data_IF_150849202100
#
_entry.id   IF_150849202100
#
_cell.length_a   1.000
_cell.length_b   1.000
_cell.length_c   1.000
_cell.angle_alpha   90.00
_cell.angle_beta   90.00
_cell.angle_gamma   90.00
#
_symmetry.space_group_name_H-M   'P 1'
#
loop_
_entity.id
_entity.type
_entity.pdbx_description
1 polymer ?
#
# COMPACT_ATOMS: atom_id res chain seq x y z
N UNK A 1 -15.51 -5.78 26.30
CA UNK A 1 -14.77 -4.60 25.75
C UNK A 1 -13.65 -4.60 24.71
N UNK A 2 -12.97 -5.87 25.27
CA UNK A 2 -11.78 -6.32 24.32
C UNK A 2 -12.18 -6.53 23.22
N UNK A 3 -13.11 -7.14 22.40
CA UNK A 3 -13.80 -7.33 21.19
C UNK A 3 -13.96 -6.41 19.95
N UNK A 4 -14.68 -5.11 20.68
CA UNK A 4 -14.63 -3.80 20.16
C UNK A 4 -13.51 -3.62 20.11
N UNK A 5 -12.57 -3.25 20.91
CA UNK A 5 -11.30 -2.62 20.51
C UNK A 5 -10.20 -3.09 19.53
N UNK A 6 -10.32 -4.74 19.56
CA UNK A 6 -10.01 -4.93 18.67
C UNK A 6 -10.30 -5.11 17.08
N UNK A 7 -11.97 -5.05 17.45
CA UNK A 7 -12.41 -4.96 15.48
C UNK A 7 -12.18 -3.35 15.07
N UNK A 8 -12.07 -2.40 15.91
CA UNK A 8 -11.88 -0.96 15.91
C UNK A 8 -10.47 -0.82 15.07
N UNK A 9 -9.66 -1.62 16.05
CA UNK A 9 -7.95 -1.56 15.43
C UNK A 9 -8.21 -2.50 13.81
N UNK A 10 -8.43 -3.43 13.62
CA UNK A 10 -8.24 -4.20 12.70
C UNK A 10 -9.57 -3.16 11.45
N UNK A 11 -10.01 -2.96 11.58
CA UNK A 11 -10.84 -2.15 11.00
C UNK A 11 -9.81 -0.62 10.64
N UNK A 12 -9.07 -0.23 11.62
CA UNK A 12 -8.31 1.07 11.20
C UNK A 12 -7.29 0.13 9.85
N UNK A 13 -6.39 -0.44 9.81
CA UNK A 13 -5.49 -0.88 9.14
C UNK A 13 -6.29 -0.94 7.60
N UNK A 14 -7.40 -1.96 7.36
CA UNK A 14 -8.41 -2.19 6.49
C UNK A 14 -8.50 -0.74 5.96
N UNK A 15 -9.14 0.40 7.05
CA UNK A 15 -9.20 1.89 6.46
C UNK A 15 -7.87 2.43 5.71
N UNK A 16 -6.63 1.82 5.91
CA UNK A 16 -4.94 2.26 5.59
C UNK A 16 -5.56 1.57 3.78
N UNK A 17 -5.65 0.39 3.87
CA UNK A 17 -5.87 -0.26 2.55
C UNK A 17 -7.04 0.54 1.13
N UNK A 18 -8.18 0.74 1.95
CA UNK A 18 -8.93 1.46 0.93
C UNK A 18 -8.60 2.49 0.67
N UNK A 19 -7.69 3.49 1.56
CA UNK A 19 -7.04 5.01 0.76
C UNK A 19 -6.23 4.59 -0.20
N UNK A 20 -5.60 3.30 -0.41
CA UNK A 20 -5.10 3.32 -1.06
C UNK A 20 -5.62 3.06 -2.93
N UNK A 21 -6.65 1.94 -2.00
CA UNK A 21 -8.19 1.43 -3.48
C UNK A 21 -8.34 2.68 -3.84
N UNK A 22 -9.00 3.58 -3.51
CA UNK A 22 -9.26 4.97 -3.47
C UNK A 22 -9.34 5.80 -4.78
N UNK A 23 -6.99 6.00 -4.26
CA UNK A 23 -6.54 6.56 -5.62
C UNK A 23 -7.00 5.56 -6.96
N UNK A 24 -6.22 4.37 -7.08
CA UNK A 24 -6.65 3.31 -8.06
C UNK A 24 -7.55 3.21 -8.35
N UNK A 25 -8.98 3.00 -7.61
CA UNK A 25 -10.22 3.20 -8.76
C UNK A 25 -11.15 4.34 -8.56
N UNK A 26 -10.88 5.32 -7.71
CA UNK A 26 -11.61 6.56 -7.76
C UNK A 26 -11.09 7.58 -8.60
N UNK A 27 -9.48 7.95 -8.26
CA UNK A 27 -9.11 8.61 -9.02
C UNK A 27 -8.25 8.32 -10.07
N UNK A 28 -7.65 7.31 -10.42
CA UNK A 28 -7.57 6.95 -11.79
C UNK A 28 -8.29 6.35 -12.68
N UNK A 29 -9.67 5.58 -11.87
CA UNK A 29 -10.66 5.22 -12.62
C UNK A 29 -9.80 4.33 -13.30
N UNK A 30 -8.71 2.95 -12.75
CA UNK A 30 -8.24 1.89 -13.23
C UNK A 30 -8.98 0.78 -11.98
N UNK A 31 -9.50 -0.25 -12.71
CA UNK A 31 -9.78 -1.35 -11.67
C UNK A 31 -8.44 -1.93 -11.50
N UNK A 32 -7.60 -2.40 -10.68
CA UNK A 32 -6.41 -2.70 -10.21
C UNK A 32 -6.40 -3.65 -9.04
N UNK A 33 -6.51 -5.28 -10.08
CA UNK A 33 -6.34 -6.16 -8.30
C UNK A 33 -4.65 -6.67 -8.06
N UNK A 34 -3.98 -6.00 -8.82
CA UNK A 34 -2.47 -5.76 -7.96
C UNK A 34 -2.70 -5.87 -6.37
N UNK A 35 -3.87 -5.20 -5.98
CA UNK A 35 -3.98 -4.42 -4.68
C UNK A 35 -4.00 -5.88 -3.82
N UNK A 36 -4.87 -7.02 -4.01
CA UNK A 36 -4.95 -8.15 -3.15
C UNK A 36 -3.28 -9.27 -3.15
N UNK A 37 -2.49 -9.04 -4.03
CA UNK A 37 -0.92 -8.90 -4.53
C UNK A 37 0.04 -8.45 -3.30
N UNK A 38 -0.38 -7.17 -3.73
CA UNK A 38 0.60 -6.19 -2.97
C UNK A 38 0.41 -6.22 -1.19
N UNK A 39 -0.62 -6.13 -1.00
CA UNK A 39 -0.82 -6.24 0.52
C UNK A 39 -0.54 -7.46 1.44
N UNK A 40 0.05 -8.47 1.03
CA UNK A 40 0.94 -9.64 1.51
C UNK A 40 1.92 -9.48 1.40
N UNK A 41 2.03 -8.59 -0.22
CA UNK A 41 3.84 -8.61 -0.53
C UNK A 41 4.60 -8.16 1.00
N UNK A 42 3.58 -6.79 1.49
CA UNK A 42 3.93 -5.85 1.94
C UNK A 42 4.60 -6.88 3.38
N UNK A 43 3.43 -7.20 4.01
CA UNK A 43 3.72 -8.17 5.21
C UNK A 43 4.85 -8.96 5.34
N UNK A 44 4.99 -9.72 3.77
CA UNK A 44 5.73 -10.33 3.72
C UNK A 44 7.73 -10.14 3.85
N UNK A 45 7.18 -8.68 3.40
CA UNK A 45 8.67 -8.11 3.41
C UNK A 45 9.02 -7.38 4.82
N UNK A 46 8.13 -6.89 5.37
CA UNK A 46 8.22 -6.47 6.40
C UNK A 46 8.72 -7.52 7.84
N UNK A 47 8.11 -8.52 7.57
CA UNK A 47 7.91 -9.75 8.17
C UNK A 47 9.76 -10.13 8.28
N UNK A 48 10.63 -10.64 7.04
CA UNK A 48 11.83 -10.83 6.53
C UNK A 48 12.98 -9.50 6.89
N UNK A 49 12.22 -8.75 6.74
CA UNK A 49 13.08 -7.57 7.29
C UNK A 49 13.62 -7.80 9.24
N UNK A 50 12.43 -7.69 9.51
CA UNK A 50 12.34 -8.00 11.13
C UNK A 50 13.10 -9.50 11.81
N UNK A 51 12.75 -9.94 10.89
CA UNK A 51 13.59 -11.30 11.36
C UNK A 51 15.39 -11.31 10.84
N UNK A 52 15.58 -10.55 10.16
CA UNK A 52 17.06 -10.28 9.49
C UNK A 52 17.17 -9.31 11.24
N UNK A 53 16.29 -9.04 11.66
CA UNK A 53 17.54 -7.77 12.87
C UNK A 53 16.99 -6.30 12.48
N UNK A 54 16.73 -6.14 11.40
CA UNK A 54 16.15 -5.05 10.47
C UNK A 54 15.27 -3.77 11.68
N UNK A 55 15.04 -2.61 11.94
CA UNK A 55 14.70 -1.56 12.68
C UNK A 55 13.23 -1.73 11.75
N UNK A 56 11.99 -1.98 12.71
CA UNK A 56 10.60 -2.10 12.61
C UNK A 56 10.11 -1.20 11.65
N UNK A 57 10.14 0.55 11.81
CA UNK A 57 10.38 1.76 11.36
C UNK A 57 11.16 1.31 9.40
N UNK A 58 12.36 0.59 9.31
CA UNK A 58 13.31 0.74 8.38
C UNK A 58 12.11 -0.21 7.37
N UNK A 59 11.84 -1.42 7.79
CA UNK A 59 11.06 -2.71 7.48
C UNK A 59 9.90 -1.97 6.83
N UNK A 60 8.85 -1.50 7.64
CA UNK A 60 8.10 -0.62 7.05
C UNK A 60 8.24 -0.12 5.70
N UNK A 61 9.42 0.62 6.09
CA UNK A 61 10.06 1.57 4.62
C UNK A 61 10.14 1.03 3.72
N UNK A 62 10.81 -0.21 4.00
CA UNK A 62 10.93 -1.20 2.58
C UNK A 62 10.23 -1.86 2.29
N UNK A 63 9.06 -2.20 2.93
CA UNK A 63 7.90 -2.73 2.52
C UNK A 63 6.90 -1.61 1.62
N UNK A 64 6.92 -0.52 1.96
CA UNK A 64 6.01 0.30 1.04
C UNK A 64 6.96 0.69 -0.55
N UNK A 65 8.32 1.07 -0.66
CA UNK A 65 8.81 0.67 -1.62
C UNK A 65 8.65 -0.35 -2.70
N UNK A 66 8.74 -1.73 -1.73
CA UNK A 66 8.18 -2.87 -2.50
C UNK A 66 6.99 -2.62 -3.20
N UNK A 67 5.90 -2.07 -2.67
CA UNK A 67 4.36 -2.00 -2.96
C UNK A 67 4.72 -1.24 -3.95
N UNK A 68 5.37 0.12 -4.14
CA UNK A 68 5.69 0.93 -5.79
C UNK A 68 6.29 -0.02 -6.47
N UNK A 69 6.90 -0.80 -6.57
CA UNK A 69 7.63 -1.68 -7.46
C UNK A 69 6.41 -2.42 -7.55
N UNK A 70 5.65 -3.16 -7.17
CA UNK A 70 4.67 -3.79 -7.79
C UNK A 70 3.60 -3.03 -8.27
N UNK A 71 3.30 -2.07 -8.05
CA UNK A 71 2.39 -0.71 -8.99
C UNK A 71 3.03 -0.16 -10.06
N UNK A 72 4.19 -0.36 -10.58
CA UNK A 72 5.56 0.00 -11.29
C UNK A 72 5.47 -0.75 -12.24
N UNK A 73 5.06 -2.12 -12.07
CA UNK A 73 4.90 -3.18 -12.51
C UNK A 73 3.75 -3.33 -13.46
N UNK A 74 2.78 -3.50 -12.82
CA UNK A 74 1.15 -3.07 -13.37
C UNK A 74 1.39 -2.03 -14.38
N UNK A 75 1.74 -1.29 -13.87
CA UNK A 75 1.26 0.19 -14.49
C UNK A 75 2.23 0.44 -15.93
N UNK A 76 3.27 -0.54 -15.97
CA UNK A 76 4.05 -0.75 -17.02
C UNK A 76 3.62 -1.71 -17.97
N UNK A 77 2.64 -2.66 -17.41
CA UNK A 77 1.90 -3.56 -18.44
C UNK A 77 0.80 -2.89 -18.87
N UNK A 78 -0.05 -1.53 -18.40
CA UNK A 78 -1.43 -1.43 -18.91
C UNK A 78 -0.74 -0.22 -19.56
N UNK A 79 0.27 0.43 -19.56
CA UNK A 79 0.33 2.25 -20.26
C UNK A 79 1.56 1.61 -21.81
N UNK A 80 2.74 0.37 -21.49
CA UNK A 80 3.23 0.16 -22.41
C UNK A 80 2.91 -1.29 -23.26
N UNK A 81 2.93 -1.96 -22.58
CA UNK A 81 2.34 -2.99 -23.01
C UNK A 81 0.28 -3.59 -23.47
N UNK A 82 -0.06 -1.95 -23.14
CA UNK A 82 -1.01 -2.06 -23.53
C UNK A 82 -2.17 -2.99 -23.28
N UNK A 83 -2.31 -3.60 -22.11
CA UNK A 83 -2.70 -4.55 -21.64
C UNK A 83 -4.10 -4.25 -20.90
N UNK A 84 -4.91 -4.72 -21.17
CA UNK A 84 -6.46 -4.23 -20.07
C UNK A 84 -6.24 -4.47 -18.86
N UNK A 85 -6.23 -2.97 -18.05
CA UNK A 85 -6.13 -2.98 -16.71
C UNK A 85 -6.37 -3.90 -15.47
N UNK A 86 -7.60 -4.95 -15.68
CA UNK A 86 -8.20 -6.04 -14.76
C UNK A 86 -7.21 -7.06 -14.88
N UNK A 87 -6.68 -7.63 -16.27
CA UNK A 87 -6.02 -8.18 -16.90
C UNK A 87 -4.39 -8.13 -16.22
N UNK A 88 -4.10 -6.97 -16.45
CA UNK A 88 -2.56 -6.57 -15.91
C UNK A 88 -2.71 -6.95 -14.65
N UNK A 89 -3.47 -6.45 -13.54
CA UNK A 89 -3.41 -6.76 -12.14
C UNK A 89 -3.31 -8.27 -11.36
N UNK A 90 -4.68 -9.18 -12.60
CA UNK A 90 -4.79 -10.41 -12.16
C UNK A 90 -3.04 -11.20 -12.51
N UNK A 91 -2.54 -10.69 -13.31
CA UNK A 91 -1.11 -11.03 -13.91
C UNK A 91 -0.05 -11.35 -12.74
N UNK A 92 0.03 -9.60 -12.36
CA UNK A 92 1.14 -8.97 -11.47
C UNK A 92 0.60 -9.82 -9.96
N UNK A 93 -0.60 -9.88 -9.42
CA UNK A 93 -1.24 -10.16 -8.45
C UNK A 93 -0.50 -11.95 -8.17
N UNK A 94 -0.97 -12.51 -9.03
CA UNK A 94 -0.75 -13.71 -8.98
C UNK A 94 1.17 -14.28 -9.31
N UNK A 95 1.90 -13.02 -9.95
CA UNK A 95 3.33 -13.34 -10.12
C UNK A 95 3.73 -12.86 -8.51
N UNK A 96 3.10 -11.81 -8.13
CA UNK A 96 3.59 -11.38 -6.59
C UNK A 96 3.05 -12.61 -5.55
N UNK A 97 1.99 -13.61 -5.80
CA UNK A 97 2.02 -14.95 -5.22
C UNK A 97 2.79 -15.61 -4.87
N UNK A 98 4.00 -15.72 -5.65
CA UNK A 98 4.45 -16.45 -6.33
C UNK A 98 5.73 -15.94 -4.93
N UNK A 99 6.66 -14.74 -5.65
CA UNK A 99 7.38 -13.70 -5.23
C UNK A 99 7.04 -13.53 -3.73
N UNK A 100 5.60 -13.46 -3.23
CA UNK A 100 5.63 -13.74 -1.74
C UNK A 100 6.23 -15.25 -1.05
N UNK A 101 5.99 -16.08 -1.27
CA UNK A 101 6.18 -17.25 -1.11
C UNK A 101 7.94 -17.69 -1.10
N UNK A 102 8.28 -17.41 -1.78
CA UNK A 102 9.96 -17.40 -2.06
C UNK A 102 10.16 -16.55 -0.93
N UNK A 103 9.80 -14.88 -0.89
CA UNK A 103 10.67 -14.02 0.08
C UNK A 103 10.40 -14.94 1.37
N UNK A 104 9.29 -15.20 1.97
CA UNK A 104 8.66 -15.94 3.36
C UNK A 104 9.64 -17.27 2.87
N UNK A 105 9.98 -18.11 2.40
CA UNK A 105 10.31 -19.37 2.46
C UNK A 105 9.30 -20.51 2.81
N UNK A 106 9.04 -19.99 3.66
CA UNK A 106 7.50 -21.18 4.94
C UNK A 106 6.31 -19.68 4.39
N UNK A 107 5.14 -20.65 4.81
CA UNK A 107 3.92 -20.34 4.23
C UNK A 107 3.15 -19.40 5.38
N UNK A 108 4.00 -19.32 6.91
CA UNK A 108 3.83 -18.85 8.04
C UNK A 108 4.69 -18.54 8.24
N UNK A 109 5.48 -17.02 9.01
CA UNK A 109 6.34 -16.85 9.60
C UNK A 109 5.61 -15.71 10.78
N UNK A 110 6.46 -16.51 12.41
CA UNK A 110 5.80 -16.41 13.60
C UNK A 110 6.47 -15.13 13.95
N UNK A 111 6.18 -13.94 14.46
CA UNK A 111 6.82 -12.58 14.78
C UNK A 111 6.95 -12.65 16.47
N UNK A 112 6.69 -13.92 16.84
CA UNK A 112 6.77 -13.53 18.72
C UNK A 112 7.78 -14.03 18.51
N UNK A 113 8.43 -13.16 20.04
CA UNK A 113 9.38 -12.59 20.68
C UNK A 113 10.74 -11.32 19.78
N UNK A 114 9.83 -11.36 18.72
CA UNK A 114 10.40 -10.19 17.56
C UNK A 114 10.15 -8.74 18.25
N UNK A 115 10.59 -7.62 18.15
CA UNK A 115 10.59 -6.28 18.18
C UNK A 115 9.50 -5.77 17.28
N UNK A 116 8.51 -5.60 17.29
CA UNK A 116 7.75 -5.18 16.27
C UNK A 116 7.46 -3.28 16.90
N UNK A 117 6.76 -2.34 15.64
CA UNK A 117 6.42 -1.04 15.95
C UNK A 117 5.70 -1.23 17.76
N UNK A 118 4.91 -2.29 17.43
CA UNK A 118 3.66 -2.18 18.62
C UNK A 118 4.53 -2.55 20.09
N UNK A 119 5.28 -2.90 20.00
CA UNK A 119 6.29 -3.92 21.08
C UNK A 119 7.17 -2.29 21.25
N UNK A 120 7.57 -1.66 20.59
CA UNK A 120 8.26 -0.51 21.44
C UNK A 120 7.19 0.63 22.43
N UNK A 121 6.15 0.67 21.46
CA UNK A 121 5.26 1.50 21.97
C UNK A 121 4.36 0.98 23.52
N UNK A 122 4.62 -0.17 23.78
CA UNK A 122 4.14 -1.06 24.71
C UNK A 122 4.81 -0.60 26.22
N UNK A 123 6.30 0.77 26.04
CA UNK A 123 6.90 1.42 27.30
C UNK A 123 5.94 2.54 27.65
N UNK A 124 4.68 2.88 27.22
CA UNK A 124 3.73 3.66 27.29
C UNK A 124 2.82 3.43 28.85
N UNK A 125 2.96 2.04 29.10
CA UNK A 125 2.24 1.65 30.49
C UNK A 125 0.19 1.51 29.99
N UNK A 126 0.27 1.34 28.09
CA UNK A 126 -1.50 1.48 28.05
C UNK A 126 -2.38 0.43 28.35
N UNK A 127 -3.53 -0.07 28.06
CA UNK A 127 -3.81 -1.54 28.64
C UNK A 127 -3.69 -1.61 27.38
N UNK A 128 -3.82 -2.99 27.08
CA UNK A 128 -3.56 -4.05 25.77
C UNK A 128 -4.58 -3.90 24.70
N UNK A 129 -4.44 -3.51 23.85
CA UNK A 129 -5.12 -3.34 22.66
C UNK A 129 -5.43 -1.81 22.05
N UNK A 130 -5.41 -1.10 23.35
CA UNK A 130 -5.27 0.70 22.62
C UNK A 130 -4.51 0.88 22.15
N UNK A 131 -2.95 0.16 22.49
CA UNK A 131 -1.77 0.49 21.69
C UNK A 131 -2.13 0.39 19.82
N UNK A 132 -2.57 -0.68 19.38
CA UNK A 132 -3.15 -0.95 18.20
C UNK A 132 -3.73 0.24 17.34
N UNK A 133 -4.72 0.50 18.01
CA UNK A 133 -5.51 1.28 17.67
C UNK A 133 -5.37 3.09 17.63
N UNK A 134 -3.91 3.25 18.77
CA UNK A 134 -3.87 4.78 18.51
C UNK A 134 -2.51 4.79 17.50
N UNK A 135 -1.82 4.07 17.33
CA UNK A 135 -0.66 3.36 15.83
C UNK A 135 -1.74 3.78 14.65
N UNK A 136 -2.64 3.05 14.65
CA UNK A 136 -3.38 2.87 13.89
C UNK A 136 -4.60 4.19 13.82
N UNK A 137 -4.94 5.16 14.39
CA UNK A 137 -5.37 6.20 14.37
C UNK A 137 -4.35 7.54 13.37
N UNK A 138 -3.21 7.23 14.45
CA UNK A 138 -1.68 8.21 13.99
C UNK A 138 -1.44 7.97 12.35
N UNK A 139 -0.88 6.52 11.68
CA UNK A 139 -0.73 6.37 11.00
C UNK A 139 -1.62 6.63 9.91
N UNK A 140 -3.05 6.57 10.15
CA UNK A 140 -3.99 6.38 8.84
C UNK A 140 -4.09 7.68 8.79
N UNK A 141 -4.16 9.22 9.96
CA UNK A 141 -4.00 10.47 10.21
C UNK A 141 -2.68 11.02 9.16
N UNK A 142 -1.84 10.34 9.27
CA UNK A 142 -0.75 10.56 8.42
C UNK A 142 -0.51 10.71 7.06
N UNK A 143 -1.01 9.59 6.39
CA UNK A 143 -1.56 9.34 5.63
C UNK A 143 -2.94 10.08 4.48
N UNK A 144 -3.24 10.42 4.98
CA UNK A 144 -4.18 11.24 4.74
C UNK A 144 -3.58 12.53 4.52
N UNK A 145 -3.34 13.16 5.75
CA UNK A 145 -2.13 14.38 5.30
C UNK A 145 -1.78 14.15 4.15
N UNK A 146 -0.90 13.28 4.03
CA UNK A 146 0.40 13.10 3.07
C UNK A 146 -0.64 13.02 1.59
N UNK A 147 -1.64 12.51 1.62
CA UNK A 147 -2.36 12.11 0.36
C UNK A 147 -3.13 14.02 -0.38
N UNK A 148 -3.52 14.27 1.07
CA UNK A 148 -3.99 15.67 0.77
C UNK A 148 -2.90 16.80 0.52
N UNK A 149 -1.86 16.48 0.72
CA UNK A 149 -1.00 17.70 0.63
C UNK A 149 -0.46 16.99 -0.73
N UNK A 150 -0.50 15.92 -1.11
CA UNK A 150 -0.12 15.12 -2.50
C UNK A 150 -1.11 16.11 -3.14
N UNK A 151 -2.25 16.04 -3.19
CA UNK A 151 -3.23 16.23 -4.29
C UNK A 151 -3.59 17.62 -4.56
N UNK A 152 -2.98 18.51 -3.46
CA UNK A 152 -2.92 19.85 -3.62
C UNK A 152 -2.05 20.44 -4.92
N UNK A 153 -1.21 19.04 -4.67
CA UNK A 153 0.28 19.57 -5.84
C UNK A 153 -0.09 19.28 -7.52
N UNK A 154 0.64 20.02 -8.24
CA UNK A 154 0.54 20.19 -9.80
C UNK A 154 0.53 18.61 -10.24
N UNK A 155 1.26 17.72 -9.86
CA UNK A 155 1.25 16.09 -9.68
C UNK A 155 0.05 15.63 -9.76
N UNK A 156 -0.68 16.26 -8.52
CA UNK A 156 -1.70 15.41 -8.00
C UNK A 156 -2.93 15.72 -8.66
N UNK A 157 -3.08 16.98 -9.21
CA UNK A 157 -4.09 17.93 -9.91
C UNK A 157 -3.79 17.21 -11.90
N UNK A 158 -2.17 16.66 -11.95
CA UNK A 158 -2.50 16.10 -13.23
C UNK A 158 -3.07 14.43 -13.29
N UNK A 159 -2.79 13.75 -11.96
CA UNK A 159 -3.36 12.61 -11.30
C UNK A 159 -4.68 12.21 -11.88
N UNK A 160 -5.49 13.37 -11.02
CA UNK A 160 -7.11 13.80 -11.04
C UNK A 160 -7.62 13.76 -12.79
N UNK A 161 -6.59 14.86 -12.91
CA UNK A 161 -7.24 14.73 -14.52
C UNK A 161 -7.15 14.16 -15.38
N UNK A 162 -5.68 13.13 -15.41
CA UNK A 162 -5.80 12.14 -15.78
C UNK A 162 -6.80 10.74 -15.87
N UNK A 163 -7.15 10.14 -14.32
CA UNK A 163 -7.69 9.29 -14.69
C UNK A 163 -10.03 10.06 -14.86
N UNK A 164 -9.87 11.26 -14.96
CA UNK A 164 -11.18 11.80 -15.21
C UNK A 164 -11.31 12.04 -16.60
N UNK A 165 -10.39 12.20 -17.37
CA UNK A 165 -10.27 12.40 -18.97
C UNK A 165 -9.05 12.11 -19.41
N UNK A 166 -8.28 11.01 -19.56
CA UNK A 166 -7.35 10.76 -20.26
C UNK A 166 -7.04 11.36 -21.83
N UNK A 167 -7.81 11.87 -22.79
CA UNK A 167 -7.94 12.33 -23.74
C UNK A 167 -7.56 14.20 -23.90
N UNK A 168 -8.41 14.38 -22.67
CA UNK A 168 -8.55 15.72 -22.29
C UNK A 168 -6.84 16.38 -21.90
N UNK A 169 -6.46 15.61 -20.99
CA UNK A 169 -5.69 15.92 -20.39
C UNK A 169 -3.95 15.45 -21.25
N UNK A 170 -4.03 14.79 -21.95
CA UNK A 170 -3.11 14.68 -23.31
C UNK A 170 -3.29 15.80 -24.32
N UNK A 171 -4.19 16.57 -24.02
CA UNK A 171 -4.70 17.85 -25.08
C UNK A 171 -3.87 18.91 -24.21
N UNK A 172 -3.81 18.85 -22.93
CA UNK A 172 -3.30 19.73 -21.74
C UNK A 172 -1.65 19.47 -21.95
N UNK A 173 -1.26 18.41 -22.69
CA UNK A 173 0.66 18.32 -22.45
C UNK A 173 0.97 17.30 -21.46
N UNK A 174 0.06 17.02 -20.65
CA UNK A 174 -0.07 16.22 -19.37
C UNK A 174 0.36 14.55 -20.18
N UNK A 175 1.67 14.02 -19.49
CA UNK A 175 1.75 12.58 -19.88
C UNK A 175 1.30 11.46 -18.93
N UNK A 176 -0.31 11.07 -19.66
CA UNK A 176 -1.48 10.39 -19.00
C UNK A 176 -0.27 8.90 -18.75
N UNK A 177 0.69 8.79 -19.34
CA UNK A 177 1.35 7.31 -19.43
C UNK A 177 2.04 7.29 -17.98
N UNK A 178 3.10 7.82 -17.61
CA UNK A 178 3.54 8.42 -16.51
C UNK A 178 3.17 8.42 -15.24
N UNK A 179 1.49 9.46 -15.30
CA UNK A 179 0.33 9.91 -14.59
C UNK A 179 -0.08 8.72 -13.93
N UNK A 180 -0.67 7.85 -15.02
CA UNK A 180 -0.92 6.24 -14.55
C UNK A 180 -0.07 5.38 -13.62
N UNK A 181 1.09 5.44 -14.40
CA UNK A 181 2.23 4.51 -13.44
C UNK A 181 2.58 5.08 -12.28
N UNK A 182 2.57 6.30 -12.16
CA UNK A 182 2.69 6.98 -10.71
C UNK A 182 1.87 6.61 -9.45
N UNK A 183 0.47 7.14 -10.42
CA UNK A 183 -0.65 6.41 -9.16
C UNK A 183 -0.56 5.52 -8.56
N UNK A 184 -0.75 4.21 -10.07
CA UNK A 184 -0.87 3.04 -9.12
C UNK A 184 0.44 2.63 -8.31
N UNK A 185 1.83 3.59 -8.74
CA UNK A 185 2.51 2.65 -7.53
C UNK A 185 2.78 3.63 -6.06
N UNK A 186 1.62 4.89 -6.09
CA UNK A 186 1.53 5.04 -4.82
C UNK A 186 0.65 4.22 -4.09
N UNK A 187 -0.89 4.24 -4.88
CA UNK A 187 -2.18 3.65 -4.42
C UNK A 187 -1.60 1.79 -3.51
N UNK A 188 -0.60 1.54 -4.84
CA UNK A 188 0.32 0.10 -3.79
C UNK A 188 1.45 0.12 -3.23
N UNK A 189 1.78 1.22 -3.09
CA UNK A 189 2.63 1.44 -1.96
C UNK A 189 2.09 1.77 -0.49
N UNK A 190 1.01 2.26 -0.14
CA UNK A 190 0.21 2.66 0.46
C UNK A 190 -0.58 1.32 0.67
N UNK A 191 -0.97 0.22 -0.04
CA UNK A 191 -1.51 -0.98 0.51
C UNK A 191 -0.29 -2.28 0.90
N UNK A 192 0.52 -1.82 0.43
CA UNK A 192 1.87 -3.11 1.06
C UNK A 192 2.09 -2.33 2.78
N UNK A 193 2.21 -1.00 3.01
CA UNK A 193 2.19 -0.11 4.25
C UNK A 193 0.87 -0.85 4.96
N UNK A 194 -0.05 -1.10 4.20
CA UNK A 194 -1.41 -1.52 5.70
C UNK A 194 -0.62 -3.14 5.55
N UNK A 195 -0.47 -3.61 4.98
CA UNK A 195 0.29 -5.30 5.30
C UNK A 195 1.40 -5.18 6.43
N UNK A 196 2.14 -4.16 6.31
CA UNK A 196 3.56 -4.29 6.88
C UNK A 196 3.39 -3.92 8.58
#
# INVERSE_FOLDING_TARGET
MDLFISAISQGMLWGILSLGLFISFRVLNIADMTTEGAYPLGAAVCVICIHNGINPIIATLISIVAGMLAGLITGFLITVCKIPSLLAGILTMTALLSVNLRIMGRPNLSLINKDTIFSKIKGLDLPTHYDTVFVGIILSGLIIIAMSLFFSTELGQSLIATGDNEKMATALGISTKTMTILGLMLANGIISLAGA
#
